data_IF_702281412462
#
_entry.id   IF_702281412462
#
_cell.length_a   1.000
_cell.length_b   1.000
_cell.length_c   1.000
_cell.angle_alpha   90.00
_cell.angle_beta   90.00
_cell.angle_gamma   90.00
#
_symmetry.space_group_name_H-M   'P 1'
#
loop_
_entity.id
_entity.type
_entity.pdbx_description
1 polymer ?
#
# COMPACT_ATOMS: atom_id res chain seq x y z
N UNK A 1 23.76 -8.89 -54.94
CA UNK A 1 23.31 -7.51 -55.74
C UNK A 1 22.16 -7.31 -55.52
N UNK A 2 21.40 -6.35 -55.79
CA UNK A 2 20.00 -5.84 -55.21
C UNK A 2 19.20 -6.16 -55.94
N UNK A 3 17.90 -6.48 -55.07
CA UNK A 3 16.42 -6.01 -55.73
C UNK A 3 15.96 -5.27 -55.30
N UNK A 4 15.45 -4.38 -56.02
CA UNK A 4 15.09 -2.85 -55.47
C UNK A 4 13.09 -3.26 -55.76
N UNK A 5 12.67 -2.89 -54.16
CA UNK A 5 11.38 -3.03 -54.43
C UNK A 5 11.12 -0.98 -54.34
N UNK A 6 10.49 -0.45 -55.37
CA UNK A 6 10.13 0.95 -55.43
C UNK A 6 9.15 1.09 -54.81
N UNK A 7 8.37 1.87 -54.25
CA UNK A 7 7.41 2.84 -54.01
C UNK A 7 6.42 2.28 -52.84
N UNK A 8 6.43 2.90 -51.76
CA UNK A 8 5.14 3.32 -51.36
C UNK A 8 4.87 4.67 -50.74
N UNK A 9 3.81 5.03 -51.53
CA UNK A 9 3.45 6.67 -51.57
C UNK A 9 3.26 6.89 -50.10
N UNK A 10 3.97 7.71 -49.30
CA UNK A 10 3.76 8.59 -48.01
C UNK A 10 3.09 9.61 -48.18
N UNK A 11 1.53 10.18 -48.34
CA UNK A 11 0.93 10.72 -48.06
C UNK A 11 0.04 11.04 -46.89
N UNK A 12 0.94 11.88 -46.54
CA UNK A 12 0.75 12.21 -44.53
C UNK A 12 -0.41 13.08 -44.56
N UNK A 13 -1.52 12.80 -44.49
CA UNK A 13 -2.55 14.05 -44.46
C UNK A 13 -2.73 15.09 -42.62
N UNK A 14 -2.37 16.00 -42.86
CA UNK A 14 -1.75 17.01 -41.71
C UNK A 14 -3.90 17.02 -41.33
N UNK A 15 -4.31 16.39 -40.12
CA UNK A 15 -5.01 16.84 -39.67
C UNK A 15 -4.83 17.58 -38.30
N UNK A 16 -5.06 18.69 -37.98
CA UNK A 16 -4.80 19.41 -36.71
C UNK A 16 -5.74 18.79 -35.77
N UNK A 17 -4.63 18.50 -34.40
CA UNK A 17 -5.65 18.01 -33.24
C UNK A 17 -6.31 19.38 -33.03
N UNK A 18 -7.39 19.07 -32.70
CA UNK A 18 -8.42 19.87 -31.59
C UNK A 18 -8.52 19.87 -30.57
N UNK A 19 -7.41 20.51 -29.61
CA UNK A 19 -7.62 20.30 -28.57
C UNK A 19 -8.96 20.74 -27.80
N UNK A 20 -9.29 19.50 -27.43
CA UNK A 20 -10.74 19.80 -26.87
C UNK A 20 -10.38 20.25 -25.29
N UNK A 21 -11.17 21.40 -24.55
CA UNK A 21 -10.92 21.43 -23.42
C UNK A 21 -11.57 20.62 -22.55
N UNK A 22 -10.75 20.53 -21.23
CA UNK A 22 -11.61 19.47 -20.55
C UNK A 22 -13.01 19.54 -19.54
N UNK A 23 -13.83 18.95 -20.05
CA UNK A 23 -15.09 19.52 -19.07
C UNK A 23 -15.10 20.41 -17.80
N UNK A 24 -15.92 21.35 -18.12
CA UNK A 24 -15.82 22.49 -16.95
C UNK A 24 -16.38 21.67 -16.14
N UNK A 25 -16.14 21.69 -14.46
CA UNK A 25 -16.94 20.97 -13.32
C UNK A 25 -18.26 21.64 -13.32
N UNK A 26 -19.31 20.70 -13.11
CA UNK A 26 -20.49 21.20 -12.39
C UNK A 26 -20.22 22.26 -11.60
N UNK A 27 -21.02 23.07 -11.86
CA UNK A 27 -21.26 24.00 -10.68
C UNK A 27 -21.97 24.24 -9.32
N UNK A 28 -21.46 24.31 -8.58
CA UNK A 28 -21.59 24.02 -7.05
C UNK A 28 -22.68 25.14 -6.77
N UNK A 29 -24.41 24.52 -7.16
CA UNK A 29 -25.31 25.00 -6.78
C UNK A 29 -25.41 25.56 -5.39
N UNK A 30 -25.41 26.96 -5.63
CA UNK A 30 -25.58 27.96 -4.18
C UNK A 30 -26.70 27.44 -3.12
N UNK A 31 -26.47 26.67 -2.21
CA UNK A 31 -27.68 26.06 -1.30
C UNK A 31 -28.13 27.83 -0.68
N UNK A 32 -29.49 28.14 -1.30
CA UNK A 32 -30.28 29.53 -0.89
C UNK A 32 -29.50 29.94 0.59
N UNK A 33 -29.30 30.53 1.46
CA UNK A 33 -29.49 30.89 3.01
C UNK A 33 -30.65 30.89 3.71
N UNK A 34 -31.51 29.95 3.91
CA UNK A 34 -32.26 29.95 4.73
C UNK A 34 -32.42 31.13 5.71
N UNK A 35 -33.27 32.09 5.55
CA UNK A 35 -33.43 33.35 6.91
C UNK A 35 -33.88 32.70 7.86
N UNK A 36 -33.36 32.22 8.72
CA UNK A 36 -34.22 31.72 10.28
C UNK A 36 -34.28 32.98 10.99
N UNK A 37 -35.67 33.47 10.52
CA UNK A 37 -36.16 34.13 11.43
C UNK A 37 -36.61 33.78 12.68
N UNK A 38 -35.64 33.64 13.92
CA UNK A 38 -35.74 33.56 15.17
C UNK A 38 -36.27 34.54 15.98
N UNK A 39 -37.48 34.24 16.32
CA UNK A 39 -38.09 35.88 17.37
C UNK A 39 -37.36 35.31 18.55
N UNK A 40 -36.49 36.02 19.39
CA UNK A 40 -36.43 36.47 20.54
C UNK A 40 -37.38 36.78 21.92
N UNK A 41 -38.05 36.33 22.55
CA UNK A 41 -39.52 36.53 23.64
C UNK A 41 -37.89 36.87 24.61
N UNK A 42 -38.11 38.27 24.59
CA UNK A 42 -37.20 39.18 26.15
C UNK A 42 -37.76 38.54 27.11
N UNK A 43 -37.42 37.48 28.27
CA UNK A 43 -38.22 37.12 29.13
C UNK A 43 -36.88 37.53 30.16
N UNK A 44 -36.61 38.12 31.15
CA UNK A 44 -36.61 38.64 32.98
C UNK A 44 -35.60 37.30 33.10
N UNK A 45 -34.39 37.46 33.24
CA UNK A 45 -33.15 36.58 34.59
C UNK A 45 -33.53 36.70 35.71
N UNK A 46 -34.79 35.46 36.22
CA UNK A 46 -34.75 35.49 37.49
C UNK A 46 -34.82 33.85 37.90
N UNK A 47 -34.55 32.85 37.29
CA UNK A 47 -34.13 31.65 38.06
C UNK A 47 -32.65 31.74 38.34
N UNK A 48 -32.37 31.43 39.52
CA UNK A 48 -31.54 30.97 40.20
C UNK A 48 -31.07 28.87 39.67
N UNK A 49 -30.25 29.08 38.84
CA UNK A 49 -29.54 27.68 37.98
C UNK A 49 -29.28 26.80 39.50
N UNK A 50 -30.02 25.47 39.72
CA UNK A 50 -29.10 24.61 40.51
C UNK A 50 -27.78 24.11 40.48
N UNK A 51 -27.12 24.24 40.74
CA UNK A 51 -25.60 24.28 41.09
C UNK A 51 -25.71 22.76 40.16
N UNK A 52 -24.92 21.91 39.49
CA UNK A 52 -24.90 20.48 38.88
C UNK A 52 -23.67 19.68 40.07
N UNK A 53 -24.75 18.53 40.60
CA UNK A 53 -24.48 17.40 41.11
C UNK A 53 -23.90 16.72 40.41
N UNK A 54 -22.52 16.97 41.03
CA UNK A 54 -21.80 15.65 40.53
C UNK A 54 -21.99 14.21 40.87
N UNK A 55 -21.93 13.38 40.26
CA UNK A 55 -22.36 12.03 40.61
C UNK A 55 -21.02 11.45 41.16
N UNK A 56 -20.52 11.43 42.51
CA UNK A 56 -19.24 11.36 43.35
C UNK A 56 -19.12 9.52 43.14
N UNK A 57 -19.47 8.59 42.27
CA UNK A 57 -19.27 7.56 41.83
C UNK A 57 -18.27 7.31 39.91
N UNK A 58 -17.27 7.58 40.43
CA UNK A 58 -16.35 7.14 38.98
C UNK A 58 -16.70 5.52 39.12
N UNK A 59 -17.24 5.15 38.13
CA UNK A 59 -16.99 3.43 38.25
C UNK A 59 -15.81 2.71 38.64
N UNK A 60 -15.46 2.16 39.57
CA UNK A 60 -14.23 1.60 39.50
C UNK A 60 -14.16 0.84 38.01
N UNK A 61 -12.97 1.25 37.76
CA UNK A 61 -12.34 0.63 36.23
C UNK A 61 -12.09 -1.03 36.43
N UNK A 62 -13.19 -1.72 36.44
CA UNK A 62 -12.97 -3.30 36.66
C UNK A 62 -12.32 -3.89 35.33
N UNK A 63 -11.14 -4.00 35.50
CA UNK A 63 -10.49 -4.92 34.40
C UNK A 63 -10.67 -6.07 34.10
N UNK A 64 -11.53 -5.76 33.55
CA UNK A 64 -12.20 -7.07 33.04
C UNK A 64 -11.28 -7.77 31.38
N UNK A 65 -10.40 -8.41 31.39
CA UNK A 65 -10.25 -8.85 30.31
C UNK A 65 -10.00 -8.31 28.90
N UNK A 66 -9.77 -7.06 28.65
CA UNK A 66 -9.00 -6.58 27.51
C UNK A 66 -8.25 -8.23 27.03
N UNK A 67 -9.06 -8.55 25.39
CA UNK A 67 -8.71 -9.94 25.03
C UNK A 67 -6.62 -9.03 24.72
N UNK A 68 -5.72 -10.45 25.37
CA UNK A 68 -4.42 -9.90 25.11
C UNK A 68 -4.16 -10.01 23.48
N UNK A 69 -4.05 -8.75 22.90
CA UNK A 69 -3.37 -8.95 21.60
C UNK A 69 -2.34 -9.73 21.61
N UNK A 70 -2.48 -10.58 20.57
CA UNK A 70 -0.99 -11.67 20.35
C UNK A 70 -0.18 -10.20 20.21
N UNK A 71 1.32 -10.60 20.65
CA UNK A 71 2.16 -9.15 20.62
C UNK A 71 2.72 -9.37 19.02
N UNK A 72 2.55 -8.56 18.18
CA UNK A 72 2.50 -8.16 16.87
C UNK A 72 4.09 -8.16 16.92
N UNK A 73 4.23 -9.08 15.91
CA UNK A 73 5.73 -10.00 15.67
C UNK A 73 6.89 -8.70 15.88
N UNK A 74 7.58 -8.55 17.13
CA UNK A 74 8.24 -7.40 17.51
C UNK A 74 9.55 -7.07 16.61
N UNK A 75 9.96 -5.95 15.96
CA UNK A 75 11.22 -5.83 14.86
C UNK A 75 12.37 -5.62 16.05
N UNK A 76 13.59 -6.46 15.94
CA UNK A 76 14.88 -6.83 16.32
C UNK A 76 15.17 -5.18 16.03
N UNK A 77 15.76 -4.67 16.83
CA UNK A 77 16.79 -3.42 16.60
C UNK A 77 17.96 -3.41 16.00
N UNK A 78 18.21 -4.47 16.00
CA UNK A 78 19.45 -4.80 14.47
C UNK A 78 18.62 -4.76 13.10
N UNK A 79 17.43 -4.83 13.14
CA UNK A 79 17.01 -5.16 11.80
C UNK A 79 16.55 -3.70 11.31
N UNK A 80 16.71 -2.76 12.05
CA UNK A 80 15.89 -1.44 11.68
C UNK A 80 16.65 -1.03 10.45
N UNK A 81 18.02 -0.60 10.75
CA UNK A 81 18.82 -0.28 9.70
C UNK A 81 18.92 -0.76 8.49
N UNK A 82 18.68 -2.53 8.72
CA UNK A 82 18.81 -3.18 7.19
C UNK A 82 17.57 -2.68 6.64
N UNK A 83 16.22 -2.99 7.01
CA UNK A 83 15.16 -2.38 6.28
C UNK A 83 15.28 -0.70 6.34
N UNK A 84 15.63 -0.10 6.79
CA UNK A 84 15.57 1.66 6.46
C UNK A 84 16.56 1.36 4.97
N UNK A 85 17.61 1.00 4.63
CA UNK A 85 18.22 0.41 3.68
C UNK A 85 17.46 -0.08 2.38
N UNK A 86 16.62 -1.15 2.94
CA UNK A 86 15.95 -2.08 2.26
C UNK A 86 14.93 -0.86 1.63
N UNK A 87 13.91 -0.18 2.38
CA UNK A 87 12.82 0.74 1.89
C UNK A 87 14.26 1.91 0.87
N UNK A 88 15.04 2.42 1.34
CA UNK A 88 15.51 3.41 0.35
C UNK A 88 16.06 2.85 -0.69
N UNK A 89 16.49 1.61 -1.13
CA UNK A 89 17.04 1.22 -2.04
C UNK A 89 15.64 0.60 -3.03
N UNK A 90 14.61 0.55 -2.39
CA UNK A 90 13.58 0.22 -3.22
C UNK A 90 12.61 1.44 -3.87
N UNK A 91 12.78 2.84 -2.88
CA UNK A 91 12.11 3.77 -3.17
C UNK A 91 12.50 4.53 -3.87
N UNK A 92 14.20 4.52 -3.90
CA UNK A 92 14.72 5.00 -5.66
C UNK A 92 14.56 4.58 -6.45
N UNK A 93 13.83 3.48 -6.81
CA UNK A 93 13.70 2.77 -8.20
C UNK A 93 12.04 3.41 -8.49
N UNK A 94 11.21 3.76 -7.63
CA UNK A 94 10.03 4.91 -7.96
C UNK A 94 10.06 5.22 -9.48
N UNK A 95 8.85 5.23 -10.64
CA UNK A 95 9.03 5.53 -11.47
C UNK A 95 9.85 4.72 -12.69
N UNK A 96 10.41 3.63 -12.39
CA UNK A 96 11.48 2.76 -13.41
C UNK A 96 10.21 2.21 -13.88
N UNK A 97 10.58 2.52 -15.44
CA UNK A 97 9.55 1.86 -16.40
C UNK A 97 10.52 0.65 -17.52
N UNK A 98 9.76 -0.53 -17.40
CA UNK A 98 10.16 -1.38 -18.65
C UNK A 98 9.11 -2.17 -18.92
N UNK A 99 9.05 -2.18 -20.29
CA UNK A 99 8.03 -3.31 -21.16
C UNK A 99 8.64 -4.51 -22.43
N UNK A 100 9.42 -4.72 -21.54
CA UNK A 100 10.71 -5.86 -22.09
C UNK A 100 10.75 -6.88 -21.06
N UNK A 101 11.69 -7.77 -22.09
CA UNK A 101 11.43 -9.60 -21.39
C UNK A 101 12.99 -9.25 -20.08
N UNK A 102 13.80 -7.98 -20.43
CA UNK A 102 14.65 -7.79 -19.34
C UNK A 102 15.59 -6.60 -18.79
N UNK A 103 14.80 -6.27 -17.31
CA UNK A 103 15.04 -5.67 -16.30
C UNK A 103 16.10 -5.18 -16.03
N UNK A 104 16.61 -4.04 -15.35
CA UNK A 104 18.00 -3.83 -15.02
C UNK A 104 18.03 -5.30 -14.01
N UNK A 105 16.80 -5.54 -13.19
CA UNK A 105 16.82 -6.15 -11.84
C UNK A 105 16.89 -7.93 -12.64
N UNK A 106 16.66 -8.06 -13.44
CA UNK A 106 16.85 -9.42 -13.88
C UNK A 106 18.13 -10.20 -14.53
N UNK A 107 18.89 -8.69 -14.45
CA UNK A 107 20.33 -9.47 -14.87
C UNK A 107 21.12 -10.61 -13.72
N UNK A 108 20.22 -10.93 -12.67
CA UNK A 108 20.76 -11.93 -11.65
C UNK A 108 20.33 -13.22 -12.04
N UNK A 109 18.78 -12.94 -12.63
CA UNK A 109 18.09 -14.43 -13.14
C UNK A 109 18.43 -14.54 -14.39
N UNK A 110 18.14 -15.81 -14.34
CA UNK A 110 17.98 -16.39 -15.89
C UNK A 110 16.84 -16.32 -16.58
N UNK A 111 15.74 -15.21 -16.16
CA UNK A 111 14.36 -15.51 -16.89
C UNK A 111 14.42 -14.53 -17.72
N UNK A 112 13.37 -14.62 -18.98
CA UNK A 112 13.34 -13.89 -19.83
C UNK A 112 11.95 -13.96 -20.48
N UNK A 113 10.94 -13.50 -19.61
CA UNK A 113 9.52 -12.82 -19.80
C UNK A 113 8.84 -11.57 -19.61
N UNK A 114 8.49 -11.48 -20.34
CA UNK A 114 7.62 -9.94 -20.53
C UNK A 114 7.39 -9.30 -19.47
N UNK A 115 6.68 -10.39 -18.37
CA UNK A 115 4.94 -10.30 -18.02
C UNK A 115 4.44 -9.51 -16.45
N UNK A 116 5.90 -10.08 -15.58
CA UNK A 116 5.83 -10.48 -14.25
C UNK A 116 7.64 -9.60 -13.86
N UNK A 117 7.61 -8.65 -13.43
CA UNK A 117 8.83 -8.54 -12.74
C UNK A 117 8.78 -8.27 -10.97
N UNK A 118 7.90 -8.34 -10.22
CA UNK A 118 7.62 -7.58 -9.18
C UNK A 118 8.73 -8.03 -8.06
N UNK A 119 8.53 -9.38 -8.28
CA UNK A 119 9.31 -10.34 -7.64
C UNK A 119 11.05 -10.22 -7.77
N UNK A 120 11.40 -10.53 -8.72
CA UNK A 120 12.70 -9.64 -9.41
C UNK A 120 12.85 -8.36 -9.28
N UNK A 121 12.34 -7.37 -8.38
CA UNK A 121 12.59 -6.28 -8.44
C UNK A 121 12.81 -6.06 -6.73
N UNK A 122 12.15 -6.60 -6.16
CA UNK A 122 12.23 -6.57 -4.93
C UNK A 122 13.76 -7.91 -4.34
N UNK A 123 14.03 -8.55 -4.64
CA UNK A 123 15.32 -9.73 -4.55
C UNK A 123 16.38 -8.82 -5.18
N UNK A 124 16.27 -8.18 -6.24
CA UNK A 124 17.34 -6.70 -6.30
C UNK A 124 17.89 -5.94 -5.32
N UNK A 125 16.71 -5.22 -4.66
CA UNK A 125 16.40 -4.20 -3.96
C UNK A 125 17.41 -5.18 -2.51
N UNK A 126 16.62 -6.18 -1.87
CA UNK A 126 16.81 -6.34 -0.95
C UNK A 126 18.40 -7.41 -1.05
N UNK A 127 18.72 -7.97 -2.19
CA UNK A 127 20.04 -8.06 -2.61
C UNK A 127 21.41 -7.20 -2.45
N UNK A 128 20.97 -5.74 -3.24
CA UNK A 128 21.70 -5.06 -2.52
C UNK A 128 21.67 -3.93 -1.14
N UNK A 129 20.68 -4.21 -0.64
CA UNK A 129 21.16 -4.21 0.98
C UNK A 129 21.79 -5.70 1.57
N UNK A 130 21.48 -6.35 0.71
CA UNK A 130 23.01 -7.70 1.59
C UNK A 130 24.44 -7.20 1.19
N UNK A 131 24.34 -6.79 0.38
CA UNK A 131 25.72 -6.70 -0.65
C UNK A 131 26.48 -5.70 0.77
N UNK A 132 25.35 -4.82 1.16
CA UNK A 132 25.76 -3.45 2.31
C UNK A 132 26.30 -4.28 3.41
N UNK A 133 25.23 -4.71 3.98
CA UNK A 133 25.30 -5.23 5.62
C UNK A 133 25.56 -6.49 5.62
N UNK A 134 25.92 -7.32 4.80
CA UNK A 134 26.77 -9.06 4.70
C UNK A 134 25.33 -9.78 5.83
N UNK A 135 24.29 -9.47 5.77
CA UNK A 135 23.26 -9.95 6.13
C UNK A 135 22.29 -11.20 6.08
N UNK A 136 22.15 -12.33 6.73
CA UNK A 136 21.18 -13.50 6.80
C UNK A 136 19.79 -13.29 7.33
N UNK A 137 18.71 -13.54 6.22
CA UNK A 137 17.25 -13.65 7.37
C UNK A 137 17.25 -15.11 7.02
N UNK A 138 16.44 -15.34 8.28
CA UNK A 138 16.49 -16.91 8.31
C UNK A 138 17.36 -17.65 7.97
N UNK A 139 18.45 -17.76 8.37
CA UNK A 139 19.66 -18.28 7.65
C UNK A 139 20.20 -18.60 6.11
N UNK A 140 19.27 -18.35 5.60
CA UNK A 140 19.89 -17.99 4.29
C UNK A 140 19.74 -16.23 4.16
N UNK A 141 20.35 -15.88 2.67
CA UNK A 141 20.49 -14.37 2.73
C UNK A 141 19.36 -13.75 2.65
N UNK A 142 18.32 -13.72 1.96
CA UNK A 142 16.57 -13.54 1.97
C UNK A 142 16.22 -13.89 0.56
N UNK A 143 14.57 -13.34 0.58
CA UNK A 143 13.87 -14.32 -0.77
C UNK A 143 14.72 -13.91 -1.80
N UNK A 144 15.38 -14.99 -2.49
CA UNK A 144 16.11 -14.64 -4.23
C UNK A 144 15.11 -15.23 -4.95
N UNK A 145 14.41 -14.27 -5.77
CA UNK A 145 13.51 -15.28 -6.60
C UNK A 145 12.88 -14.47 -7.77
N UNK A 146 12.77 -14.76 -9.63
CA UNK A 146 12.34 -13.96 -10.41
C UNK A 146 10.76 -14.30 -10.26
N UNK A 147 10.59 -15.54 -9.10
CA UNK A 147 8.63 -16.19 -9.53
C UNK A 147 8.42 -15.13 -8.10
N UNK A 148 7.05 -14.74 -8.10
CA UNK A 148 6.11 -14.48 -7.00
C UNK A 148 5.93 -15.39 -6.38
N UNK A 149 5.65 -16.51 -7.01
CA UNK A 149 4.93 -17.97 -6.19
C UNK A 149 6.05 -18.36 -5.53
N UNK A 150 7.07 -18.58 -5.82
CA UNK A 150 8.13 -19.00 -5.21
C UNK A 150 9.06 -18.44 -4.26
N UNK A 151 8.72 -16.72 -3.99
CA UNK A 151 9.21 -16.20 -3.49
C UNK A 151 8.09 -16.22 -2.46
N UNK A 152 6.83 -15.62 -2.46
CA UNK A 152 5.79 -16.23 -1.38
C UNK A 152 6.35 -17.65 -0.25
N UNK A 153 6.53 -18.93 -1.36
CA UNK A 153 6.73 -20.22 -0.71
C UNK A 153 7.77 -19.50 -0.13
N UNK A 154 8.96 -18.94 -0.16
CA UNK A 154 9.99 -18.81 0.93
C UNK A 154 9.19 -18.06 1.99
N UNK A 155 8.67 -17.53 1.97
CA UNK A 155 8.34 -17.03 3.56
C UNK A 155 7.37 -17.99 4.58
N UNK A 156 6.75 -18.92 3.76
CA UNK A 156 6.06 -19.83 4.11
C UNK A 156 7.06 -20.95 5.00
N UNK A 157 7.99 -21.16 4.29
CA UNK A 157 8.80 -22.32 4.53
C UNK A 157 9.35 -22.12 5.94
N UNK A 158 9.98 -20.81 5.79
CA UNK A 158 10.97 -20.05 6.91
C UNK A 158 9.92 -19.79 8.22
N UNK A 159 8.60 -19.46 8.37
CA UNK A 159 7.47 -19.30 8.69
C UNK A 159 7.36 -17.68 9.04
N UNK A 160 7.85 -17.10 7.80
CA UNK A 160 7.77 -15.82 7.77
C UNK A 160 6.87 -15.20 7.44
N UNK A 161 5.70 -15.80 7.28
CA UNK A 161 3.99 -15.23 6.84
C UNK A 161 3.34 -15.39 7.43
N UNK A 162 3.16 -14.30 7.34
CA UNK A 162 1.56 -14.08 8.59
C UNK A 162 0.29 -13.69 7.28
N UNK A 163 -1.21 -14.18 7.76
CA UNK A 163 -2.16 -13.75 7.06
C UNK A 163 -2.83 -12.79 7.02
N UNK A 164 -3.64 -12.15 6.02
CA UNK A 164 -4.42 -10.70 6.19
C UNK A 164 -5.33 -10.88 7.04
N UNK A 165 -5.43 -10.12 7.65
CA UNK A 165 -6.77 -9.90 8.95
C UNK A 165 -6.54 -9.22 10.15
N UNK A 166 -6.05 -10.06 11.18
CA UNK A 166 -5.70 -9.18 12.44
C UNK A 166 -4.62 -8.77 12.27
N UNK A 167 -3.22 -9.33 11.37
CA UNK A 167 -1.79 -8.50 11.00
C UNK A 167 -1.87 -7.68 10.56
N UNK A 168 -1.42 -6.24 11.09
CA UNK A 168 -0.66 -5.35 10.56
C UNK A 168 0.93 -5.47 10.45
N UNK A 169 1.53 -5.35 9.12
CA UNK A 169 2.25 -5.37 8.56
C UNK A 169 3.18 -4.08 9.62
N UNK A 170 4.60 -4.20 9.09
CA UNK A 170 5.23 -2.65 9.54
C UNK A 170 6.09 -2.15 8.24
N UNK A 171 6.61 -1.10 8.20
CA UNK A 171 7.13 -0.47 6.81
C UNK A 171 8.38 -1.26 6.64
N UNK A 172 8.59 -2.00 5.01
CA UNK A 172 9.38 -2.62 5.01
C UNK A 172 9.42 -4.43 4.67
N UNK A 173 8.00 -4.70 5.43
CA UNK A 173 7.81 -5.65 5.04
C UNK A 173 6.95 -5.95 3.57
N UNK A 174 6.82 -7.36 3.45
CA UNK A 174 6.31 -7.79 1.89
C UNK A 174 4.98 -7.98 2.11
N UNK A 175 4.12 -7.40 0.98
CA UNK A 175 2.84 -7.54 0.81
C UNK A 175 2.40 -8.63 -0.70
N UNK A 176 1.46 -9.65 -0.17
CA UNK A 176 1.04 -10.42 -1.43
C UNK A 176 -0.09 -10.14 -1.84
N UNK A 177 -0.29 -10.33 -3.65
CA UNK A 177 -1.52 -9.83 -4.00
C UNK A 177 -1.71 -10.50 -4.65
N UNK A 178 -3.30 -11.30 -4.86
CA UNK A 178 -4.09 -11.24 -5.60
C UNK A 178 -5.30 -10.19 -6.27
N UNK A 179 -5.01 -9.56 -7.45
CA UNK A 179 -5.58 -8.54 -7.96
C UNK A 179 -6.83 -8.84 -8.45
N UNK A 180 -6.93 -9.86 -9.51
CA UNK A 180 -7.86 -10.70 -10.21
C UNK A 180 -8.90 -11.74 -9.24
N UNK A 181 -8.71 -11.68 -7.92
CA UNK A 181 -9.27 -12.39 -6.94
C UNK A 181 -9.34 -13.85 -7.50
N UNK A 182 -8.33 -14.30 -7.92
CA UNK A 182 -8.62 -16.30 -8.69
C UNK A 182 -8.00 -17.08 -7.81
N UNK A 183 -7.60 -16.43 -6.79
CA UNK A 183 -7.21 -17.45 -5.47
C UNK A 183 -5.52 -17.29 -5.34
N UNK A 184 -4.89 -16.63 -6.54
CA UNK A 184 -3.23 -17.14 -6.91
C UNK A 184 -2.94 -16.07 -6.87
N UNK A 185 -1.46 -15.48 -5.98
CA UNK A 185 -0.53 -14.54 -5.91
C UNK A 185 -0.17 -14.07 -7.37
N UNK A 186 -0.45 -12.95 -7.61
CA UNK A 186 -0.59 -12.43 -8.87
C UNK A 186 1.07 -11.39 -8.76
N UNK A 187 1.33 -10.56 -7.62
CA UNK A 187 2.21 -9.59 -6.94
C UNK A 187 2.59 -9.88 -5.53
N UNK A 188 3.97 -9.16 -5.76
CA UNK A 188 4.85 -8.91 -4.55
C UNK A 188 4.77 -7.37 -4.27
N UNK A 189 4.59 -6.67 -3.24
CA UNK A 189 4.87 -5.07 -3.07
C UNK A 189 5.70 -4.81 -1.60
N UNK A 190 6.07 -3.85 -1.67
CA UNK A 190 6.79 -3.13 -0.34
C UNK A 190 6.10 -2.39 0.35
N UNK A 191 5.49 -3.04 1.66
CA UNK A 191 4.84 -1.86 2.37
C UNK A 191 5.95 -0.53 2.96
N UNK A 192 5.74 0.74 2.16
CA UNK A 192 6.22 1.59 2.42
C UNK A 192 5.54 2.57 3.82
N UNK A 193 4.47 2.82 3.68
CA UNK A 193 3.85 3.36 4.92
C UNK A 193 3.10 2.73 6.12
N UNK A 194 2.60 2.65 6.96
CA UNK A 194 0.86 2.43 7.34
C UNK A 194 0.47 3.51 8.52
N UNK A 195 -0.45 2.90 7.87
CA UNK A 195 -1.51 4.60 8.79
C UNK A 195 -2.73 3.54 9.45
N UNK A 196 -2.63 4.17 10.45
CA UNK A 196 -4.17 3.55 11.12
C UNK A 196 -4.43 5.05 11.58
N UNK A 197 -5.83 5.16 11.34
CA UNK A 197 -6.90 6.19 12.37
C UNK A 197 -7.89 5.64 12.90
N UNK A 198 -7.91 6.16 13.97
CA UNK A 198 -9.57 6.27 14.30
C UNK A 198 -10.40 6.44 13.89
N UNK A 199 -11.53 5.52 13.82
CA UNK A 199 -12.95 5.97 12.90
C UNK A 199 -13.62 5.38 13.63
N UNK A 200 -15.19 6.28 13.52
CA UNK A 200 -16.67 5.67 13.75
C UNK A 200 -17.24 4.73 13.13
N UNK A 201 -17.61 3.49 13.36
CA UNK A 201 -18.79 3.02 12.90
C UNK A 201 -20.35 3.56 12.59
N UNK A 202 -21.09 3.06 11.61
CA UNK A 202 -22.70 3.83 11.17
C UNK A 202 -23.42 3.82 13.00
N UNK A 203 -23.02 3.71 13.71
CA UNK A 203 -23.74 3.45 15.19
C UNK A 203 -22.84 4.48 16.31
N UNK A 204 -21.97 4.96 15.55
CA UNK A 204 -20.58 5.65 16.63
C UNK A 204 -19.84 5.28 17.79
N UNK A 205 -19.54 3.51 17.24
CA UNK A 205 -18.76 3.16 18.20
C UNK A 205 -17.12 3.39 17.19
N UNK A 206 -16.67 3.67 18.11
CA UNK A 206 -15.23 3.82 17.60
C UNK A 206 -14.40 2.38 17.05
N UNK A 207 -13.63 2.84 15.57
CA UNK A 207 -13.31 1.56 15.05
C UNK A 207 -11.76 2.06 14.63
N UNK A 208 -11.21 1.55 13.51
CA UNK A 208 -9.71 1.53 13.19
C UNK A 208 -9.46 1.35 11.74
N UNK A 209 -9.03 2.30 11.38
CA UNK A 209 -8.89 2.01 9.64
C UNK A 209 -7.35 1.98 9.53
N UNK A 210 -7.36 0.94 8.95
CA UNK A 210 -5.38 0.80 8.93
C UNK A 210 -5.18 0.78 7.14
N UNK A 211 -4.73 1.78 6.50
CA UNK A 211 -4.00 1.64 5.34
C UNK A 211 -2.56 1.58 5.21
N UNK A 212 -2.55 0.63 3.86
CA UNK A 212 -1.25 0.02 4.00
C UNK A 212 -0.29 1.13 2.49
N UNK A 213 0.40 1.91 2.40
CA UNK A 213 0.97 2.79 1.16
C UNK A 213 2.22 1.53 0.56
N UNK A 214 1.86 1.04 -0.46
CA UNK A 214 2.74 -0.48 -1.32
C UNK A 214 3.52 0.07 -2.27
N UNK A 215 4.82 -0.25 -2.22
CA UNK A 215 5.40 0.16 -3.62
C UNK A 215 5.39 -1.18 -4.69
N UNK A 216 5.38 -1.10 -5.28
CA UNK A 216 5.17 -2.57 -6.20
C UNK A 216 6.01 -2.07 -7.75
N UNK A 217 6.38 -3.39 -8.55
CA UNK A 217 7.32 -3.26 -9.55
C UNK A 217 6.39 -3.93 -10.62
N UNK A 218 6.43 -3.64 -11.90
CA UNK A 218 5.36 -3.77 -13.24
C UNK A 218 3.83 -3.47 -12.64
N UNK A 219 3.87 -2.39 -12.13
CA UNK A 219 2.43 -1.79 -12.00
C UNK A 219 1.45 -2.24 -13.86
N UNK A 220 0.22 -3.21 -13.81
CA UNK A 220 -0.09 -3.77 -14.61
C UNK A 220 -0.48 -2.90 -16.29
N UNK A 221 -1.15 -1.75 -15.63
CA UNK A 221 -1.60 -0.68 -16.71
C UNK A 221 -0.29 0.60 -17.08
N UNK A 222 0.96 0.35 -16.22
CA UNK A 222 1.86 1.61 -16.04
C UNK A 222 3.02 0.93 -16.61
N UNK A 223 3.43 -0.18 -16.61
CA UNK A 223 4.74 -1.33 -16.49
C UNK A 223 5.64 -0.74 -15.93
N UNK A 224 5.48 0.48 -14.43
CA UNK A 224 6.50 1.11 -13.76
C UNK A 224 6.43 0.16 -12.07
N UNK A 225 7.51 0.92 -11.83
CA UNK A 225 7.54 0.81 -10.38
C UNK A 225 6.56 2.02 -9.74
N UNK A 226 5.75 1.88 -9.06
CA UNK A 226 4.65 2.93 -8.53
C UNK A 226 4.22 2.62 -7.05
N UNK A 227 3.96 3.53 -6.36
CA UNK A 227 2.92 3.51 -5.18
C UNK A 227 1.57 3.60 -5.54
N UNK A 228 0.73 2.66 -4.33
CA UNK A 228 -0.63 2.92 -4.70
C UNK A 228 -1.05 2.27 -2.92
N UNK A 229 -2.15 2.95 -2.80
CA UNK A 229 -2.82 2.84 -1.34
C UNK A 229 -3.49 1.81 -1.11
N UNK A 230 -3.76 0.95 -0.35
CA UNK A 230 -4.59 -0.38 -0.19
C UNK A 230 -5.15 -0.95 1.20
N UNK A 231 -6.92 -0.83 1.71
CA UNK A 231 -6.78 -0.98 3.54
C UNK A 231 -5.92 -2.55 3.90
N UNK A 232 -5.34 -2.52 4.52
CA UNK A 232 -5.19 -3.32 5.53
C UNK A 232 -6.05 -5.26 5.05
N UNK A 233 -7.03 -4.97 5.31
CA UNK A 233 -8.27 -6.00 4.68
C UNK A 233 -8.59 -5.81 3.48
N UNK A 234 -8.32 -5.04 2.75
CA UNK A 234 -8.53 -5.45 0.89
C UNK A 234 -8.22 -6.56 0.71
N UNK A 235 -9.67 -6.81 -0.02
CA UNK A 235 -9.86 -8.76 -0.88
C UNK A 235 -8.40 -9.20 -1.32
N UNK A 236 -7.90 -7.89 -2.28
CA UNK A 236 -6.42 -8.57 -2.94
C UNK A 236 -5.19 -8.95 -2.17
N UNK A 237 -5.35 -8.27 -0.60
CA UNK A 237 -4.17 -8.82 0.37
C UNK A 237 -4.20 -10.07 0.62
N UNK A 238 -3.42 -10.77 0.27
CA UNK A 238 -3.51 -12.45 0.68
C UNK A 238 -2.49 -12.40 1.84
N UNK A 239 -1.76 -11.75 2.51
CA UNK A 239 -1.14 -11.64 3.80
C UNK A 239 0.44 -10.93 3.60
N UNK A 240 1.32 -10.87 4.02
CA UNK A 240 2.26 -10.37 4.76
C UNK A 240 3.53 -11.36 5.19
N UNK A 241 4.82 -11.11 4.23
CA UNK A 241 6.26 -11.50 4.50
C UNK A 241 7.12 -11.15 5.51
N UNK A 242 7.20 -10.96 6.79
CA UNK A 242 7.59 -10.19 7.28
C UNK A 242 9.31 -10.15 7.53
N UNK A 243 10.06 -8.82 7.93
CA UNK A 243 11.32 -8.80 8.13
C UNK A 243 11.73 -8.63 9.77
N UNK A 244 12.35 -9.23 10.15
CA UNK A 244 12.96 -9.45 11.77
C UNK A 244 13.91 -9.74 11.82
#
# INVERSE_FOLDING_TARGET
MLVTLDNIDLSVSDTPLTEEEPPKPPFLDVIPEQEITETVPEDDPTEEIPEPEIPEEIPENNSEDLPEEEPQRARSEDSVEIITEFLSVAIEQEGYYHDGANTKFTGNFDYNGPDEWSAEFLSWCIGKTGEKFSVQLGGDMFPWSDSVTDFFLWFISHGLFDDSGEFIPWGGDYVFLDFDLDGLIDRVGLVTEVRTVSTFDLFGKPTEETTLRILCGNMPKSKKIERFDLTVNDPSVMGFGVIN
#
